data_IF_840485612268
#
_entry.id   IF_840485612268
#
_cell.length_a   1.000
_cell.length_b   1.000
_cell.length_c   1.000
_cell.angle_alpha   90.00
_cell.angle_beta   90.00
_cell.angle_gamma   90.00
#
_symmetry.space_group_name_H-M   'P 1'
#
loop_
_entity.id
_entity.type
_entity.pdbx_description
1 polymer ?
#
# COMPACT_ATOMS: atom_id res chain seq x y z
N UNK A 1 -0.54 -25.28 -0.04
CA UNK A 1 -0.88 -24.15 0.75
C UNK A 1 -1.81 -23.28 -0.02
N UNK A 2 -3.03 -23.14 0.26
CA UNK A 2 -3.12 -21.82 -0.37
C UNK A 2 -2.58 -20.40 0.39
N UNK A 3 -1.54 -19.61 0.04
CA UNK A 3 -1.05 -18.47 0.23
C UNK A 3 -2.48 -17.50 1.17
N UNK A 4 -2.57 -17.69 2.68
CA UNK A 4 -3.41 -16.63 3.07
C UNK A 4 -3.40 -15.41 2.44
N UNK A 5 -4.49 -14.46 1.81
CA UNK A 5 -4.19 -13.19 1.73
C UNK A 5 -3.80 -12.59 2.88
N UNK A 6 -2.47 -12.05 2.94
CA UNK A 6 -1.83 -11.07 4.09
C UNK A 6 -1.77 -9.94 3.63
N UNK A 7 -2.59 -9.15 4.57
CA UNK A 7 -2.43 -7.45 4.52
C UNK A 7 -1.14 -7.19 4.48
N UNK A 8 -0.66 -6.07 3.16
CA UNK A 8 0.57 -5.76 3.27
C UNK A 8 0.24 -4.49 3.58
N UNK A 9 1.14 -3.98 5.03
CA UNK A 9 1.40 -2.34 5.19
C UNK A 9 2.47 -1.95 5.13
N UNK A 10 2.52 -0.92 3.83
CA UNK A 10 3.38 0.38 3.69
C UNK A 10 3.58 1.37 4.37
N UNK A 11 4.45 1.52 4.25
CA UNK A 11 5.25 3.31 5.45
C UNK A 11 6.00 3.84 4.55
N UNK A 12 5.74 5.20 4.50
CA UNK A 12 6.30 5.70 3.63
C UNK A 12 6.17 7.40 4.46
N UNK A 13 7.33 8.32 4.07
CA UNK A 13 7.61 9.44 4.05
C UNK A 13 7.28 10.51 3.07
N UNK A 14 6.63 11.44 3.17
CA UNK A 14 6.40 12.94 1.92
C UNK A 14 5.44 13.75 2.67
N UNK A 15 5.82 14.96 1.90
CA UNK A 15 5.19 15.90 2.09
C UNK A 15 3.79 16.36 1.61
N UNK A 16 3.42 15.69 0.89
CA UNK A 16 2.12 15.83 0.42
C UNK A 16 1.29 14.23 0.19
N UNK A 17 0.31 13.77 0.06
CA UNK A 17 -0.77 12.92 -0.10
C UNK A 17 -0.30 12.37 -1.53
N UNK A 18 -0.11 12.91 -2.27
CA UNK A 18 -0.06 12.47 -3.77
C UNK A 18 1.52 11.82 -4.15
N UNK A 19 2.48 12.85 -3.19
CA UNK A 19 3.50 11.89 -2.90
C UNK A 19 3.72 10.69 -2.49
N UNK A 20 2.86 10.22 -0.95
CA UNK A 20 2.64 9.40 -0.08
C UNK A 20 2.11 8.71 -1.45
N UNK A 21 1.17 8.22 -1.91
CA UNK A 21 0.56 7.76 -2.93
C UNK A 21 1.63 7.16 -4.28
N UNK A 22 2.65 7.76 -4.57
CA UNK A 22 3.34 7.59 -5.59
C UNK A 22 4.77 6.68 -5.21
N UNK A 23 4.64 6.82 -3.86
CA UNK A 23 5.31 6.04 -3.18
C UNK A 23 4.99 4.28 -3.08
N UNK A 24 3.99 4.69 -1.78
CA UNK A 24 3.31 3.61 -1.80
C UNK A 24 2.76 2.37 -2.39
N UNK A 25 1.60 3.14 -3.51
CA UNK A 25 1.53 2.41 -4.21
C UNK A 25 1.95 1.07 -5.30
N UNK A 26 3.06 1.84 -5.79
CA UNK A 26 4.00 0.84 -6.46
C UNK A 26 4.64 -0.16 -5.57
N UNK A 27 5.26 0.20 -4.42
CA UNK A 27 5.68 -0.70 -3.24
C UNK A 27 4.81 -1.51 -3.02
N UNK A 28 3.42 -1.55 -2.78
CA UNK A 28 2.61 -2.77 -2.46
C UNK A 28 2.38 -3.77 -2.95
N UNK A 29 2.06 -2.95 -5.03
CA UNK A 29 2.08 -3.75 -6.19
C UNK A 29 3.23 -4.81 -6.20
N UNK A 30 4.48 -3.99 -6.35
CA UNK A 30 5.73 -5.27 -6.35
C UNK A 30 5.76 -6.16 -5.58
N UNK A 31 5.61 -5.81 -4.18
CA UNK A 31 5.61 -6.94 -3.02
C UNK A 31 4.28 -7.96 -3.32
N UNK A 32 3.54 -7.89 -4.22
CA UNK A 32 2.23 -8.85 -4.79
C UNK A 32 2.77 -9.63 -6.33
N UNK A 33 3.32 -8.81 -6.74
CA UNK A 33 3.94 -8.86 -8.42
C UNK A 33 3.67 -7.85 -9.22
N UNK A 34 4.66 -7.46 -9.61
CA UNK A 34 4.57 -5.82 -10.89
C UNK A 34 3.33 -5.89 -11.26
N UNK A 35 2.42 -6.32 -11.48
CA UNK A 35 0.90 -6.12 -12.26
C UNK A 35 -0.03 -6.68 -11.51
N UNK A 36 0.02 -6.89 -10.27
CA UNK A 36 -0.78 -7.18 -9.50
C UNK A 36 -1.89 -6.17 -9.12
N UNK A 37 -3.32 -6.32 -9.06
CA UNK A 37 -4.33 -5.90 -9.25
C UNK A 37 -4.44 -5.68 -7.44
N UNK A 38 -4.46 -4.54 -6.96
CA UNK A 38 -4.46 -4.21 -5.14
C UNK A 38 -5.71 -3.63 -4.82
N UNK A 39 -5.95 -3.97 -3.32
CA UNK A 39 -7.29 -2.90 -2.63
C UNK A 39 -6.17 -2.41 -1.97
N UNK A 40 -6.57 -0.65 -1.54
CA UNK A 40 -5.90 -0.08 -0.30
C UNK A 40 -7.36 -0.69 0.55
N UNK A 41 -6.68 -0.57 1.76
CA UNK A 41 -7.81 -0.93 2.85
C UNK A 41 -7.77 0.20 3.86
N UNK A 42 -6.84 0.63 4.18
CA UNK A 42 -6.69 1.53 5.39
C UNK A 42 -5.25 2.87 4.74
N UNK A 43 -5.40 4.07 5.02
CA UNK A 43 -4.29 4.46 4.94
C UNK A 43 -4.41 5.89 6.35
N UNK A 44 -3.34 6.00 7.19
CA UNK A 44 -2.87 6.81 8.36
C UNK A 44 -1.82 7.53 8.00
N UNK A 45 -2.31 8.77 7.86
CA UNK A 45 -1.18 9.82 8.17
C UNK A 45 -0.76 10.42 9.22
N UNK A 46 0.69 11.04 10.17
CA UNK A 46 0.87 11.49 11.03
C UNK A 46 1.99 12.37 10.72
N UNK A 47 2.10 13.49 11.36
CA UNK A 47 3.66 13.93 11.01
C UNK A 47 4.96 13.39 11.69
N UNK A 48 5.95 13.59 10.68
CA UNK A 48 6.88 12.32 10.87
C UNK A 48 7.81 13.59 12.32
N UNK A 49 7.63 12.53 13.58
CA UNK A 49 8.71 13.21 14.61
C UNK A 49 10.18 13.27 14.18
N UNK A 50 10.81 12.93 13.10
CA UNK A 50 12.19 13.42 12.76
C UNK A 50 11.96 14.57 12.06
N UNK A 51 11.44 14.79 10.92
CA UNK A 51 11.07 15.81 10.33
C UNK A 51 9.27 16.47 10.23
N UNK A 52 9.49 16.96 10.87
CA UNK A 52 7.66 17.82 11.53
C UNK A 52 7.95 18.22 10.60
N UNK A 53 8.35 18.62 9.19
CA UNK A 53 7.51 19.18 7.94
C UNK A 53 6.84 18.12 6.70
N UNK A 54 7.37 16.50 7.24
CA UNK A 54 6.63 15.66 6.24
C UNK A 54 5.62 14.95 7.11
N UNK A 55 4.93 14.00 6.66
CA UNK A 55 4.12 13.03 6.86
C UNK A 55 4.92 12.16 6.94
N UNK A 56 4.75 10.77 7.96
CA UNK A 56 4.52 9.63 7.74
C UNK A 56 3.78 9.63 7.73
N UNK A 57 2.83 8.28 6.58
CA UNK A 57 1.76 7.46 6.32
C UNK A 57 2.02 6.03 6.48
N UNK A 58 1.44 5.06 6.50
CA UNK A 58 1.13 4.18 6.91
C UNK A 58 -0.19 3.33 5.96
N UNK A 59 -0.07 2.44 5.07
CA UNK A 59 -1.18 1.86 4.43
C UNK A 59 -1.21 0.63 4.21
N UNK A 60 -2.51 0.41 4.16
CA UNK A 60 -2.69 -0.99 4.38
C UNK A 60 -3.14 -1.53 2.95
N UNK A 61 -2.54 -2.83 2.47
CA UNK A 61 -3.23 -2.91 1.06
C UNK A 61 -3.42 -4.64 1.13
N UNK A 62 -4.18 -5.63 -0.04
CA UNK A 62 -4.91 -6.41 -0.24
C UNK A 62 -4.42 -6.46 -1.92
N UNK A 63 -4.23 -8.28 -2.14
CA UNK A 63 -4.21 -8.52 -3.60
C UNK A 63 -6.26 -8.73 -3.93
N UNK A 64 -6.22 -7.92 -5.17
CA UNK A 64 -7.96 -8.36 -5.64
C UNK A 64 -7.40 -10.18 -6.45
N UNK A 65 -8.24 -11.21 -5.93
CA UNK A 65 -8.05 -12.56 -6.15
C UNK A 65 -7.97 -12.52 -8.23
N UNK A 66 -6.92 -12.81 -8.76
CA UNK A 66 -7.14 -12.64 -10.14
C UNK A 66 -9.08 -13.27 -10.29
N UNK A 67 -9.84 -12.23 -10.96
CA UNK A 67 -11.08 -12.10 -11.33
C UNK A 67 -11.29 -14.12 -12.00
N UNK A 68 -11.95 -14.73 -10.91
CA UNK A 68 -12.39 -16.12 -10.98
C UNK A 68 -13.26 -15.96 -12.46
N UNK A 69 -12.51 -16.78 -14.08
CA UNK A 69 -13.46 -16.88 -14.85
C UNK A 69 -14.51 -17.75 -14.58
N UNK A 70 -15.70 -17.36 -15.05
CA UNK A 70 -16.60 -18.08 -14.73
C UNK A 70 -16.64 -19.46 -14.76
N UNK A 71 -16.84 -20.25 -14.42
CA UNK A 71 -17.46 -21.80 -14.27
C UNK A 71 -18.98 -21.99 -14.20
#
# INVERSE_FOLDING_TARGET
>A
MRPVPFELHVTVTGDSPHEIERAAYPAAQRSYGGDAEIDLLSAKAEPDRAAPATLRATSGYRPIAPHSESA
#
